data_IF_096194870933
#
_entry.id   IF_096194870933
#
_cell.length_a   1.000
_cell.length_b   1.000
_cell.length_c   1.000
_cell.angle_alpha   90.00
_cell.angle_beta   90.00
_cell.angle_gamma   90.00
#
_symmetry.space_group_name_H-M   'P 1'
#
loop_
_entity.id
_entity.type
_entity.pdbx_description
1 polymer ?
#
# COMPACT_ATOMS: atom_id res chain seq x y z
N UNK A 1 9.17 -15.42 -24.41
CA UNK A 1 9.59 -15.09 -22.93
C UNK A 1 9.30 -16.29 -22.72
N UNK A 2 10.55 -16.84 -21.49
CA UNK A 2 10.38 -17.32 -20.68
C UNK A 2 9.66 -18.03 -19.95
N UNK A 3 9.00 -19.51 -19.65
CA UNK A 3 7.89 -19.45 -18.60
C UNK A 3 8.56 -19.77 -17.15
N UNK A 4 9.58 -19.78 -17.53
CA UNK A 4 10.32 -19.20 -15.61
C UNK A 4 10.11 -17.96 -15.19
N UNK A 5 9.34 -17.08 -15.65
CA UNK A 5 9.71 -15.41 -14.83
C UNK A 5 8.84 -14.84 -13.66
N UNK A 6 8.30 -16.21 -12.86
CA UNK A 6 7.09 -15.79 -11.76
C UNK A 6 8.31 -16.08 -10.76
N UNK A 7 7.75 -15.03 -9.48
CA UNK A 7 8.90 -15.74 -8.17
C UNK A 7 8.01 -16.41 -7.61
N UNK A 8 7.23 -17.43 -8.04
CA UNK A 8 6.64 -18.47 -7.58
C UNK A 8 5.85 -18.57 -6.56
N UNK A 9 5.62 -19.15 -5.53
CA UNK A 9 4.80 -18.93 -4.06
C UNK A 9 5.27 -18.37 -3.32
N UNK A 10 4.76 -17.22 -2.42
CA UNK A 10 5.37 -16.66 -1.70
C UNK A 10 4.78 -16.40 -0.04
N UNK A 11 5.31 -16.47 0.86
CA UNK A 11 4.72 -16.27 2.24
C UNK A 11 5.01 -15.06 3.03
N UNK A 12 3.54 -14.32 3.09
CA UNK A 12 3.84 -12.87 3.78
C UNK A 12 4.29 -13.24 4.84
N UNK A 13 4.80 -12.29 5.73
CA UNK A 13 5.48 -12.03 6.89
C UNK A 13 5.03 -11.08 7.67
N UNK A 14 4.67 -11.27 9.25
CA UNK A 14 3.89 -10.12 10.30
C UNK A 14 5.25 -10.09 10.68
N UNK A 15 5.40 -8.56 10.98
CA UNK A 15 6.82 -8.29 11.57
C UNK A 15 6.65 -7.22 12.66
N UNK A 16 6.78 -7.92 14.08
CA UNK A 16 5.83 -6.82 15.17
C UNK A 16 6.97 -5.72 15.48
N UNK A 17 6.63 -4.70 15.85
CA UNK A 17 7.69 -3.35 16.52
C UNK A 17 7.12 -3.18 17.83
N UNK A 18 7.76 -3.35 19.06
CA UNK A 18 7.30 -3.26 19.94
C UNK A 18 8.12 -2.23 20.96
N UNK A 19 8.48 -1.03 19.99
CA UNK A 19 8.60 -0.18 20.02
C UNK A 19 8.02 1.67 19.62
N UNK A 20 7.14 2.14 20.60
CA UNK A 20 6.44 3.17 20.26
C UNK A 20 6.75 4.09 18.71
N UNK A 21 5.67 4.51 18.02
CA UNK A 21 5.78 4.69 17.17
C UNK A 21 5.34 6.09 17.36
N UNK A 22 5.83 7.51 17.20
CA UNK A 22 5.15 8.49 18.08
C UNK A 22 4.49 9.57 16.09
N UNK A 23 3.39 9.24 16.28
CA UNK A 23 2.62 9.94 14.44
C UNK A 23 2.82 11.49 14.73
N UNK A 24 2.64 11.92 13.80
CA UNK A 24 2.88 13.37 12.92
C UNK A 24 1.76 14.50 13.57
N UNK A 25 0.60 13.41 13.91
CA UNK A 25 -0.39 14.61 15.15
C UNK A 25 -0.04 14.58 16.53
N UNK A 26 0.93 13.94 17.02
CA UNK A 26 1.60 13.78 18.72
C UNK A 26 0.81 12.42 18.79
N UNK A 27 -0.28 11.77 18.22
CA UNK A 27 -0.11 10.65 18.95
C UNK A 27 0.68 9.40 19.09
N UNK A 28 0.30 8.71 19.80
CA UNK A 28 1.20 7.62 19.71
C UNK A 28 0.83 6.18 19.47
N UNK A 29 1.53 4.80 18.72
CA UNK A 29 1.42 3.90 18.44
C UNK A 29 2.33 3.40 19.55
N UNK A 30 1.76 2.25 20.70
CA UNK A 30 2.91 1.84 21.72
C UNK A 30 3.47 0.72 20.95
N UNK A 31 2.67 0.01 19.66
CA UNK A 31 3.62 -1.14 19.60
C UNK A 31 2.36 -0.98 17.80
N UNK A 32 3.43 -1.63 16.69
CA UNK A 32 2.49 -1.99 15.95
C UNK A 32 3.31 -2.84 14.75
N UNK A 33 2.40 -3.67 13.90
CA UNK A 33 2.77 -4.70 12.95
C UNK A 33 3.18 -4.14 11.71
N UNK A 34 4.07 -4.62 10.75
CA UNK A 34 4.26 -4.61 9.34
C UNK A 34 3.89 -5.96 8.79
N UNK A 35 3.21 -5.43 7.68
CA UNK A 35 2.89 -6.98 6.70
C UNK A 35 3.85 -6.87 5.50
N UNK A 36 4.28 -7.51 5.32
CA UNK A 36 5.55 -6.99 4.33
C UNK A 36 5.65 -8.65 3.31
N UNK A 37 5.80 -8.41 2.08
CA UNK A 37 6.89 -9.70 1.39
C UNK A 37 8.28 -9.41 0.77
N UNK A 38 8.41 -10.34 0.90
CA UNK A 38 10.34 -10.07 0.32
C UNK A 38 10.42 -11.32 -1.01
N UNK A 39 11.32 -10.76 -2.35
CA UNK A 39 11.32 -11.25 -3.52
C UNK A 39 12.93 -11.47 -3.40
N UNK A 40 13.47 -12.44 -4.21
CA UNK A 40 15.18 -12.14 -4.29
C UNK A 40 15.91 -12.67 -3.06
N UNK A 41 17.35 -12.36 -3.15
CA UNK A 41 18.14 -12.31 -2.03
C UNK A 41 19.04 -11.00 -1.52
N UNK A 42 19.09 -10.81 -0.44
CA UNK A 42 19.56 -9.54 -0.17
C UNK A 42 21.19 -10.27 0.06
N UNK A 43 22.05 -9.18 -0.57
CA UNK A 43 23.35 -9.62 -0.94
C UNK A 43 24.18 -9.15 0.79
N UNK A 44 25.24 -9.47 0.64
CA UNK A 44 26.40 -9.52 1.74
C UNK A 44 26.66 -7.76 2.60
N UNK A 45 26.98 -7.50 1.29
CA UNK A 45 26.89 -5.66 1.46
C UNK A 45 25.35 -4.85 1.73
N UNK A 46 24.20 -6.08 1.38
CA UNK A 46 23.05 -4.98 1.90
C UNK A 46 23.15 -3.96 1.20
N UNK A 47 23.44 -3.92 0.22
CA UNK A 47 23.07 -2.87 -1.17
C UNK A 47 22.17 -3.04 -2.50
N UNK A 48 21.98 -4.22 -2.32
CA UNK A 48 20.64 -4.41 -3.41
C UNK A 48 19.23 -3.99 -3.04
N UNK A 49 18.89 -3.85 -1.99
CA UNK A 49 17.22 -4.00 -1.60
C UNK A 49 16.68 -2.57 -2.38
N UNK A 50 15.32 -3.14 -2.93
CA UNK A 50 14.44 -1.99 -3.51
C UNK A 50 13.07 -2.38 -2.50
N UNK A 51 12.87 -0.91 -1.61
CA UNK A 51 11.40 -0.73 -1.30
C UNK A 51 9.89 -0.80 -2.32
N UNK A 52 9.47 -1.55 -2.68
CA UNK A 52 7.99 -1.33 -3.43
C UNK A 52 7.18 -0.75 -2.43
N UNK A 53 6.59 0.80 -3.05
CA UNK A 53 5.37 1.47 -2.14
C UNK A 53 4.11 1.30 -3.07
N UNK A 54 3.28 0.45 -2.19
CA UNK A 54 2.15 0.76 -3.49
C UNK A 54 1.27 1.42 -3.03
N UNK A 55 0.02 1.58 -3.92
CA UNK A 55 -1.04 2.73 -4.38
C UNK A 55 -1.96 2.33 -3.46
N UNK A 56 -3.40 3.31 -3.07
CA UNK A 56 -4.29 3.89 -1.82
C UNK A 56 -4.62 2.16 -1.94
N UNK A 57 -5.00 1.44 -3.33
CA UNK A 57 -5.88 0.17 -3.12
C UNK A 57 -4.90 -0.74 -3.03
N UNK A 58 -3.88 -1.00 -3.30
CA UNK A 58 -2.52 -1.71 -3.28
C UNK A 58 -2.33 -2.58 -1.74
N UNK A 59 -1.47 -3.41 -1.55
CA UNK A 59 -1.04 -3.86 -0.33
C UNK A 59 0.31 -4.35 -0.79
N UNK A 60 0.70 -5.51 0.07
CA UNK A 60 2.21 -5.82 -0.12
C UNK A 60 2.37 -7.18 -0.84
N UNK A 61 1.25 -7.84 -1.27
CA UNK A 61 1.59 -8.89 -2.40
C UNK A 61 1.59 -8.08 -3.59
N UNK A 62 3.34 -7.91 -4.14
CA UNK A 62 3.44 -7.29 -5.43
C UNK A 62 3.67 -7.94 -6.61
N UNK A 63 4.19 -9.50 -6.34
CA UNK A 63 4.46 -10.13 -6.98
C UNK A 63 4.13 -11.88 -6.59
N UNK A 64 4.06 -12.69 -7.89
CA UNK A 64 4.07 -14.18 -7.49
C UNK A 64 2.50 -14.67 -6.76
N UNK A 65 2.61 -15.80 -5.78
CA UNK A 65 0.85 -16.11 -5.52
C UNK A 65 1.36 -16.26 -4.29
N UNK A 66 -0.03 -16.92 -3.74
CA UNK A 66 0.19 -17.54 -2.18
C UNK A 66 -0.13 -18.77 -2.26
N UNK A 67 -0.72 -19.42 -3.51
CA UNK A 67 -0.97 -20.69 -3.07
C UNK A 67 -0.87 -21.07 -4.80
N UNK A 68 -1.00 -22.42 -4.86
CA UNK A 68 -1.18 -22.74 -6.40
C UNK A 68 -2.44 -22.46 -6.87
N UNK A 69 -3.19 -22.35 -6.15
CA UNK A 69 -5.07 -22.37 -6.85
C UNK A 69 -5.35 -20.88 -6.96
N UNK A 70 -4.31 -19.86 -6.23
CA UNK A 70 -4.73 -18.67 -6.80
C UNK A 70 -4.98 -18.18 -8.00
N UNK A 71 -6.01 -17.69 -7.97
CA UNK A 71 -6.38 -17.16 -9.61
C UNK A 71 -5.56 -16.08 -10.60
N UNK A 72 -5.06 -14.87 -9.14
CA UNK A 72 -4.32 -13.82 -9.80
C UNK A 72 -3.27 -13.97 -8.84
N UNK A 73 -2.10 -13.27 -9.31
CA UNK A 73 -0.82 -12.82 -8.99
C UNK A 73 -0.48 -11.54 -8.54
N UNK A 74 0.61 -11.19 -7.69
CA UNK A 74 0.76 -10.17 -6.94
C UNK A 74 0.30 -8.77 -7.88
N UNK A 75 -0.40 -7.66 -7.74
CA UNK A 75 -0.57 -6.53 -8.30
C UNK A 75 0.31 -5.84 -9.39
N UNK A 76 1.88 -6.22 -9.40
CA UNK A 76 2.64 -6.32 -9.92
C UNK A 76 3.11 -6.99 -10.47
N UNK A 77 2.95 -8.32 -10.28
CA UNK A 77 3.59 -9.64 -10.93
C UNK A 77 4.53 -9.08 -12.65
N UNK A 78 3.96 -8.10 -13.43
CA UNK A 78 4.36 -7.76 -14.29
C UNK A 78 5.98 -7.22 -14.25
N UNK A 79 6.75 -6.78 -13.58
CA UNK A 79 7.39 -5.93 -13.24
C UNK A 79 8.41 -5.96 -12.26
N UNK A 80 7.93 -7.21 -11.46
CA UNK A 80 8.92 -7.47 -10.60
C UNK A 80 8.85 -9.34 -10.42
N UNK A 81 10.28 -9.90 -10.90
CA UNK A 81 10.37 -11.14 -11.01
C UNK A 81 11.87 -11.57 -11.88
N UNK A 82 12.26 -12.69 -11.81
CA UNK A 82 13.32 -13.14 -12.77
C UNK A 82 13.47 -12.80 -13.55
N UNK A 83 14.33 -11.90 -14.33
CA UNK A 83 14.69 -11.08 -15.55
C UNK A 83 13.57 -10.27 -16.04
N UNK A 84 12.80 -9.33 -15.13
CA UNK A 84 11.68 -8.38 -15.18
C UNK A 84 12.33 -7.23 -14.54
N UNK A 85 11.56 -5.99 -15.36
CA UNK A 85 12.24 -4.56 -14.97
C UNK A 85 12.98 -4.68 -13.71
N UNK A 86 12.46 -5.19 -12.33
CA UNK A 86 12.60 -5.13 -11.27
C UNK A 86 13.28 -7.18 -10.83
N UNK A 87 14.11 -6.99 -11.26
CA UNK A 87 14.75 -8.10 -11.17
C UNK A 87 15.39 -8.83 -10.10
N UNK A 88 14.76 -9.71 -9.88
CA UNK A 88 14.62 -10.62 -8.29
C UNK A 88 16.08 -11.76 -8.44
N UNK A 89 17.01 -11.84 -9.71
CA UNK A 89 18.56 -12.49 -9.55
C UNK A 89 19.19 -10.97 -9.24
N UNK A 90 18.79 -10.27 -8.98
CA UNK A 90 19.36 -8.98 -8.81
C UNK A 90 20.12 -8.35 -7.68
N UNK A 91 18.06 -8.37 -7.62
CA UNK A 91 17.38 -7.67 -6.12
C UNK A 91 16.88 -7.80 -5.35
N UNK A 92 17.05 -7.53 -3.76
CA UNK A 92 16.04 -7.96 -2.76
C UNK A 92 14.93 -6.75 -2.96
N UNK A 93 13.57 -7.02 -3.80
CA UNK A 93 12.79 -6.57 -3.03
C UNK A 93 11.83 -6.86 -2.05
N UNK A 94 11.41 -5.63 -1.45
CA UNK A 94 10.21 -5.79 -0.32
C UNK A 94 9.17 -5.17 -0.69
N UNK A 95 8.17 -5.56 -0.37
CA UNK A 95 6.77 -5.33 -0.45
C UNK A 95 5.88 -5.01 0.96
N UNK A 96 5.27 -3.85 1.03
CA UNK A 96 4.41 -3.94 2.32
C UNK A 96 3.55 -3.37 2.37
N UNK A 97 2.75 -3.65 3.53
CA UNK A 97 0.95 -2.89 3.49
C UNK A 97 1.19 -1.99 4.14
N UNK A 98 1.00 -0.99 4.44
CA UNK A 98 0.71 0.34 5.02
C UNK A 98 0.20 0.73 6.27
N UNK A 99 0.72 1.16 7.39
CA UNK A 99 -0.13 1.42 8.65
C UNK A 99 -1.25 2.02 8.14
N UNK A 100 -2.91 1.44 9.03
CA UNK A 100 -4.37 2.05 8.24
C UNK A 100 -4.52 1.25 7.24
N UNK A 101 -3.94 0.47 6.55
CA UNK A 101 -4.22 -0.23 5.67
C UNK A 101 -5.10 -1.51 6.40
N UNK A 102 -5.54 -2.60 5.37
CA UNK A 102 -6.64 -3.93 6.14
C UNK A 102 -6.13 -5.21 5.58
N UNK A 103 -5.06 -5.25 5.08
CA UNK A 103 -3.86 -6.41 4.92
C UNK A 103 -2.88 -6.80 5.71
N UNK A 104 -3.17 -6.68 7.25
CA UNK A 104 -2.51 -7.39 8.15
C UNK A 104 -1.61 -6.53 9.04
N UNK A 105 -0.76 -5.49 8.39
CA UNK A 105 -0.50 -4.35 9.00
C UNK A 105 -1.38 -3.48 10.14
N UNK A 106 -0.99 -3.24 11.10
CA UNK A 106 -1.57 -2.75 12.00
C UNK A 106 -2.75 -1.27 11.75
N UNK A 107 -3.78 -1.52 11.99
CA UNK A 107 -4.85 -0.55 11.06
C UNK A 107 -5.92 -0.81 12.06
N UNK A 108 -7.19 0.15 11.51
CA UNK A 108 -8.38 -0.30 12.09
C UNK A 108 -9.13 -1.56 12.73
N UNK A 109 -8.32 -2.73 12.45
CA UNK A 109 -9.19 -3.87 12.42
C UNK A 109 -7.94 -4.54 13.34
N UNK A 110 -6.95 -3.96 14.24
CA UNK A 110 -5.80 -4.27 15.02
C UNK A 110 -6.36 -3.85 16.31
N UNK A 111 -6.52 -5.03 17.44
CA UNK A 111 -6.87 -4.50 18.75
C UNK A 111 -6.13 -3.28 19.57
N UNK A 112 -6.65 -2.80 20.08
CA UNK A 112 -6.46 -1.93 20.88
C UNK A 112 -5.86 -2.47 21.88
N UNK A 113 -4.76 -2.18 22.78
CA UNK A 113 -4.27 -2.97 23.67
C UNK A 113 -4.93 -2.30 24.88
N UNK A 114 -5.21 -0.77 25.25
CA UNK A 114 -6.06 0.07 26.04
C UNK A 114 -7.30 -0.75 26.51
N UNK A 115 -7.83 -0.89 24.80
CA UNK A 115 -9.40 -1.37 25.32
C UNK A 115 -10.06 -2.45 25.11
N UNK A 116 -8.84 -3.99 24.57
CA UNK A 116 -8.89 -4.84 24.84
C UNK A 116 -10.21 -5.22 23.05
N UNK A 117 -10.45 -4.31 22.26
CA UNK A 117 -11.34 -4.22 21.19
C UNK A 117 -10.30 -3.68 19.88
N UNK A 118 -11.44 -4.21 18.82
CA UNK A 118 -10.79 -3.30 17.47
C UNK A 118 -10.89 -2.08 17.61
N UNK A 119 -9.61 -1.16 16.44
CA UNK A 119 -9.39 0.17 16.95
C UNK A 119 -10.58 0.89 16.15
N UNK A 120 -11.25 0.29 15.00
CA UNK A 120 -12.17 0.96 14.06
C UNK A 120 -11.73 2.50 13.78
N UNK A 121 -13.08 3.43 14.18
CA UNK A 121 -12.62 4.80 13.88
C UNK A 121 -11.25 5.55 14.94
N UNK A 122 -11.27 4.68 16.04
CA UNK A 122 -10.07 5.18 17.37
C UNK A 122 -8.76 5.43 16.79
N UNK A 123 -9.05 3.83 15.31
CA UNK A 123 -7.80 4.32 15.19
C UNK A 123 -6.63 5.59 14.57
N UNK A 124 -5.61 5.80 15.31
CA UNK A 124 -5.47 7.39 15.22
C UNK A 124 -4.56 7.69 13.27
N UNK A 125 -5.15 8.74 12.98
CA UNK A 125 -4.48 9.24 11.42
C UNK A 125 -3.31 9.30 11.46
N UNK A 126 -2.58 7.90 10.60
CA UNK A 126 -1.30 8.16 9.79
C UNK A 126 -1.73 9.18 8.65
N UNK A 127 -0.36 9.57 8.45
CA UNK A 127 0.37 10.65 7.32
C UNK A 127 1.34 9.90 6.02
N UNK A 128 1.52 10.21 5.46
CA UNK A 128 2.85 9.95 4.34
C UNK A 128 4.18 10.07 5.35
N UNK A 129 4.46 10.72 6.35
CA UNK A 129 5.60 10.99 6.84
C UNK A 129 5.45 9.58 8.36
N UNK A 130 4.81 8.82 8.42
CA UNK A 130 4.48 7.94 9.49
C UNK A 130 4.57 6.97 9.08
N UNK A 131 3.98 6.61 7.54
CA UNK A 131 4.30 5.44 6.54
C UNK A 131 5.90 5.68 6.27
N UNK A 132 6.47 6.87 6.15
CA UNK A 132 7.85 6.59 5.81
C UNK A 132 8.55 5.92 7.10
N UNK A 133 8.04 6.96 8.47
CA UNK A 133 8.61 6.48 9.33
C UNK A 133 9.15 4.76 9.56
N UNK A 134 7.67 4.25 9.85
CA UNK A 134 7.55 3.62 10.13
C UNK A 134 8.07 2.31 8.75
N UNK A 135 8.28 2.37 7.69
CA UNK A 135 9.25 1.32 6.54
C UNK A 135 11.09 2.22 6.64
N UNK A 136 10.95 3.13 7.62
CA UNK A 136 12.89 3.12 8.36
C UNK A 136 13.01 2.09 9.47
N UNK A 137 11.68 2.07 10.37
CA UNK A 137 11.87 1.17 10.85
C UNK A 137 12.15 -0.46 10.87
N UNK A 138 11.40 -0.52 9.54
CA UNK A 138 11.58 -2.13 8.56
C UNK A 138 12.70 -2.45 8.23
N UNK A 139 13.60 -1.17 7.54
CA UNK A 139 15.00 -1.06 7.06
C UNK A 139 15.69 -1.13 8.50
N UNK A 140 15.48 -0.94 9.22
CA UNK A 140 16.32 -0.91 10.53
C UNK A 140 16.34 -2.37 10.70
N UNK A 141 15.25 -3.08 11.02
CA UNK A 141 14.81 -4.49 11.43
C UNK A 141 15.79 -5.29 10.51
N UNK A 142 15.79 -5.10 9.10
CA UNK A 142 15.96 -5.86 7.81
C UNK A 142 17.82 -5.81 8.01
N UNK A 143 17.98 -4.75 8.63
CA UNK A 143 19.48 -4.36 8.67
C UNK A 143 20.06 -3.92 7.49
N UNK A 144 18.97 -2.65 6.54
CA UNK A 144 19.64 -2.21 5.25
C UNK A 144 19.58 -0.83 5.72
N UNK A 145 20.81 -0.16 5.61
CA UNK A 145 21.13 1.20 6.09
C UNK A 145 20.78 2.28 4.74
N UNK A 146 20.81 1.97 3.70
CA UNK A 146 20.55 2.30 2.59
C UNK A 146 19.90 1.95 1.48
N UNK A 147 18.79 1.73 0.98
CA UNK A 147 17.66 1.33 -0.44
C UNK A 147 18.33 1.51 -1.47
N UNK A 148 18.80 0.95 -2.56
CA UNK A 148 19.13 0.60 -3.93
C UNK A 148 18.32 1.81 -4.29
N UNK A 149 16.83 1.68 -4.42
CA UNK A 149 15.91 2.17 -4.96
C UNK A 149 14.49 1.89 -3.86
N UNK A 150 13.79 3.22 -3.74
CA UNK A 150 12.37 3.60 -3.39
C UNK A 150 11.29 3.48 -4.57
N UNK A 151 10.58 2.81 -4.79
CA UNK A 151 9.97 2.94 -6.00
C UNK A 151 8.20 2.90 -5.70
N UNK A 152 7.53 3.82 -6.39
CA UNK A 152 6.13 3.54 -5.80
C UNK A 152 5.05 4.21 -7.34
N UNK A 153 4.17 4.42 -6.91
CA UNK A 153 2.81 4.76 -8.13
C UNK A 153 1.98 5.38 -7.47
N UNK A 154 1.38 6.68 -7.87
CA UNK A 154 0.49 7.18 -7.13
C UNK A 154 0.87 7.81 -5.62
N UNK A 155 0.13 7.11 -4.83
CA UNK A 155 0.40 7.54 -3.64
C UNK A 155 1.45 6.94 -2.72
N UNK A 156 2.03 6.04 -3.65
CA UNK A 156 3.76 5.04 -3.57
C UNK A 156 4.53 5.81 -3.95
N UNK A 157 4.04 6.72 -4.88
CA UNK A 157 5.03 7.85 -5.42
C UNK A 157 5.49 8.52 -4.45
N UNK A 158 4.08 9.22 -3.89
CA UNK A 158 4.63 10.19 -2.79
C UNK A 158 4.49 10.07 -1.28
N UNK A 159 4.52 8.16 -1.47
CA UNK A 159 5.93 7.39 -0.30
C UNK A 159 7.59 7.71 -0.72
N UNK A 160 7.61 7.52 -1.98
CA UNK A 160 9.09 7.64 -2.81
C UNK A 160 9.72 8.83 -2.30
N UNK A 161 8.54 9.88 -2.68
CA UNK A 161 9.58 11.21 -2.76
C UNK A 161 9.83 11.35 -1.42
N UNK A 162 8.63 11.48 -0.29
CA UNK A 162 8.76 11.59 0.91
C UNK A 162 9.74 10.75 2.02
N UNK A 163 10.98 9.56 1.41
CA UNK A 163 12.02 8.92 1.38
C UNK A 163 12.84 9.96 1.44
N UNK A 164 13.31 10.82 0.17
CA UNK A 164 14.11 11.48 -0.30
C UNK A 164 13.95 12.66 0.33
N UNK A 165 12.79 12.93 1.04
CA UNK A 165 12.67 14.25 1.96
C UNK A 165 13.30 14.27 4.03
N UNK A 166 12.79 12.68 4.10
CA UNK A 166 12.71 12.62 5.45
C UNK A 166 14.06 12.05 5.84
N UNK A 167 15.10 11.31 4.81
CA UNK A 167 16.32 10.20 4.96
C UNK A 167 17.01 9.94 3.34
N UNK A 168 17.27 11.30 3.01
CA UNK A 168 17.86 11.09 1.89
C UNK A 168 19.35 10.38 1.85
N UNK A 169 20.01 10.32 2.39
CA UNK A 169 21.11 9.67 2.70
C UNK A 169 20.87 8.60 2.45
N UNK A 170 19.64 7.25 2.84
CA UNK A 170 19.14 6.41 2.84
C UNK A 170 18.35 6.10 1.57
N UNK A 171 18.19 6.62 0.68
CA UNK A 171 18.28 6.16 -0.57
C UNK A 171 18.76 6.58 -1.64
N UNK A 172 19.16 5.30 -2.94
CA UNK A 172 20.70 5.90 -3.76
C UNK A 172 19.52 5.98 -5.14
N UNK A 173 18.04 5.79 -5.24
CA UNK A 173 17.49 6.37 -6.13
C UNK A 173 16.00 6.01 -5.78
N UNK A 174 14.99 7.36 -6.18
CA UNK A 174 13.74 7.15 -6.30
C UNK A 174 12.92 7.35 -7.40
N UNK A 175 12.14 6.10 -7.65
CA UNK A 175 11.09 5.94 -8.42
C UNK A 175 9.87 6.81 -8.94
N UNK A 176 9.46 8.00 -8.80
CA UNK A 176 7.87 8.40 -8.27
C UNK A 176 7.53 8.59 -9.82
N UNK A 177 6.37 7.37 -9.99
CA UNK A 177 5.53 7.19 -10.76
C UNK A 177 4.17 7.74 -11.28
N UNK A 178 3.89 8.03 -12.31
CA UNK A 178 2.60 9.22 -12.06
C UNK A 178 1.66 9.64 -10.44
N UNK A 179 2.44 10.64 -10.10
CA UNK A 179 2.49 10.91 -8.55
C UNK A 179 2.97 12.67 -8.51
N UNK A 180 2.56 13.20 -7.47
CA UNK A 180 2.73 14.55 -6.98
C UNK A 180 3.22 15.13 -6.15
N UNK A 181 3.80 15.76 -5.32
CA UNK A 181 4.71 16.17 -4.16
C UNK A 181 3.08 16.96 -3.53
N UNK A 182 2.18 17.35 -4.28
CA UNK A 182 1.28 18.23 -3.84
C UNK A 182 -0.33 18.01 -4.82
N UNK A 183 -1.13 17.48 -3.98
CA UNK A 183 -2.86 17.50 -5.30
C UNK A 183 -3.12 18.71 -4.97
N UNK A 184 -3.67 18.73 -6.69
CA UNK A 184 -4.20 19.78 -6.85
C UNK A 184 -5.94 19.85 -6.28
N UNK A 185 -6.46 21.07 -6.11
CA UNK A 185 -7.78 21.29 -5.76
C UNK A 185 -8.42 20.32 -6.19
N UNK A 186 -8.68 20.11 -7.40
CA UNK A 186 -9.68 19.15 -7.94
C UNK A 186 -9.57 17.85 -7.38
N UNK A 187 -8.54 17.25 -7.45
CA UNK A 187 -7.84 15.71 -6.77
C UNK A 187 -8.62 16.11 -5.31
N UNK A 188 -8.37 16.88 -4.47
CA UNK A 188 -8.66 17.21 -3.29
C UNK A 188 -10.35 16.80 -2.93
N UNK A 189 -10.90 17.32 -4.11
CA UNK A 189 -12.23 17.47 -4.28
C UNK A 189 -13.27 16.14 -4.38
N UNK A 190 -12.30 15.37 -5.59
CA UNK A 190 -13.01 14.38 -5.80
C UNK A 190 -12.77 13.44 -4.60
N UNK A 191 -11.64 13.19 -3.39
CA UNK A 191 -11.27 12.54 -2.45
C UNK A 191 -12.31 12.77 -1.84
N UNK A 192 -12.77 14.05 -1.47
CA UNK A 192 -13.34 14.76 -0.51
C UNK A 192 -15.09 13.68 -0.98
N UNK A 193 -15.65 14.29 -2.04
CA UNK A 193 -16.68 13.35 -2.57
C UNK A 193 -17.50 11.65 -1.99
N UNK A 194 -15.85 11.34 -2.44
CA UNK A 194 -15.62 10.36 -2.34
C UNK A 194 -15.62 9.37 -0.90
N UNK A 195 -15.13 10.47 0.27
CA UNK A 195 -14.90 10.15 1.67
C UNK A 195 -16.11 10.40 2.16
N UNK A 196 -17.05 11.37 1.69
CA UNK A 196 -18.26 11.64 2.16
C UNK A 196 -19.72 10.95 1.68
N UNK A 197 -19.47 10.15 0.63
CA UNK A 197 -20.30 8.58 0.26
C UNK A 197 -20.50 7.78 1.49
N UNK A 198 -18.82 7.71 1.58
CA UNK A 198 -18.88 6.68 2.72
C UNK A 198 -19.19 6.98 3.94
N UNK A 199 -18.98 8.18 4.50
CA UNK A 199 -19.34 8.60 5.77
C UNK A 199 -20.92 8.85 6.01
N UNK A 200 -21.60 9.19 5.05
CA UNK A 200 -23.17 9.67 5.14
C UNK A 200 -23.79 8.37 4.64
N UNK A 201 -23.18 6.95 4.29
CA UNK A 201 -23.97 5.78 4.30
C UNK A 201 -23.91 5.12 5.53
N UNK A 202 -25.11 5.20 5.85
CA UNK A 202 -26.27 4.72 7.16
C UNK A 202 -25.61 3.25 7.96
N UNK A 203 -24.75 2.76 7.07
CA UNK A 203 -23.67 1.26 7.32
C UNK A 203 -22.58 1.79 8.07
N UNK A 204 -22.30 2.96 7.73
CA UNK A 204 -21.09 3.43 8.17
C UNK A 204 -20.76 3.45 9.72
N UNK A 205 -21.83 3.68 10.23
CA UNK A 205 -22.04 3.75 11.94
C UNK A 205 -20.58 4.49 12.59
N UNK A 206 -19.74 5.27 11.97
CA UNK A 206 -18.97 6.10 12.79
C UNK A 206 -17.92 5.55 12.28
N UNK A 207 -17.67 4.90 11.54
CA UNK A 207 -16.62 3.92 11.55
C UNK A 207 -16.67 2.58 12.30
N UNK A 208 -17.57 2.51 12.89
CA UNK A 208 -17.84 1.29 14.08
C UNK A 208 -18.62 0.06 13.67
N UNK A 209 -18.89 -0.11 11.68
CA UNK A 209 -19.59 -0.88 10.93
C UNK A 209 -19.57 -2.50 11.38
N UNK A 210 -18.12 -2.97 11.46
CA UNK A 210 -17.68 -4.15 11.84
C UNK A 210 -18.80 -4.25 13.47
N UNK A 211 -18.68 -3.79 14.52
CA UNK A 211 -18.94 -3.99 15.84
C UNK A 211 -20.71 -3.88 15.66
N UNK A 212 -21.32 -3.45 14.56
CA UNK A 212 -22.79 -3.34 13.95
C UNK A 212 -23.04 -4.34 13.17
N UNK A 213 -22.03 -5.30 12.69
CA UNK A 213 -22.52 -6.47 11.51
C UNK A 213 -22.87 -5.91 10.32
N UNK A 214 -22.19 -4.29 10.16
CA UNK A 214 -22.72 -3.64 8.66
C UNK A 214 -21.44 -3.78 7.83
N UNK A 215 -21.67 -3.15 6.68
CA UNK A 215 -20.65 -2.49 5.65
C UNK A 215 -21.33 -1.58 4.88
N UNK A 216 -21.05 -0.77 4.95
CA UNK A 216 -21.14 0.50 4.06
C UNK A 216 -20.65 0.72 2.48
N UNK A 217 -21.64 -0.56 2.28
CA UNK A 217 -21.35 -0.89 0.66
C UNK A 217 -22.46 0.22 -0.14
N UNK A 218 -23.18 0.79 -0.04
CA UNK A 218 -23.48 2.12 -0.97
C UNK A 218 -22.44 3.23 -1.31
N UNK A 219 -21.87 3.78 0.27
CA UNK A 219 -20.60 4.54 -0.12
C UNK A 219 -19.76 4.30 -0.94
N UNK A 220 -19.20 3.35 -0.42
CA UNK A 220 -17.76 2.09 -1.21
C UNK A 220 -18.12 1.95 -2.50
N UNK A 221 -19.40 1.54 -2.89
CA UNK A 221 -19.82 1.61 -4.70
C UNK A 221 -19.56 2.76 -5.29
N UNK A 222 -20.04 4.20 -4.65
CA UNK A 222 -19.86 5.63 -5.02
C UNK A 222 -18.16 5.42 -4.86
N UNK A 223 -17.90 5.55 -4.32
CA UNK A 223 -16.30 5.87 -3.90
C UNK A 223 -15.36 5.05 -5.18
N UNK A 224 -16.26 4.22 -5.68
CA UNK A 224 -15.49 3.10 -6.05
C UNK A 224 -15.29 4.02 -7.73
N UNK A 225 -16.82 4.73 -7.88
CA UNK A 225 -17.15 4.83 -8.96
C UNK A 225 -16.55 6.47 -9.46
N UNK A 226 -16.22 6.94 -8.60
CA UNK A 226 -15.25 8.24 -8.70
C UNK A 226 -13.61 8.03 -8.64
N UNK A 227 -13.71 6.95 -8.41
CA UNK A 227 -11.90 6.32 -8.93
C UNK A 227 -11.81 6.14 -10.36
N UNK A 228 -12.96 4.97 -10.90
CA UNK A 228 -13.06 5.05 -12.37
C UNK A 228 -12.88 6.34 -12.69
N UNK A 229 -13.57 7.08 -13.05
CA UNK A 229 -13.59 8.40 -13.38
C UNK A 229 -12.73 9.50 -13.20
N UNK A 230 -11.83 9.19 -12.06
CA UNK A 230 -11.00 10.24 -12.01
C UNK A 230 -9.52 9.29 -12.17
N UNK A 231 -9.53 8.19 -12.35
CA UNK A 231 -7.72 7.25 -12.79
C UNK A 231 -7.80 6.81 -14.04
N UNK A 232 -8.73 6.93 -14.33
CA UNK A 232 -8.84 6.41 -16.24
C UNK A 232 -9.32 7.29 -17.15
N UNK A 233 -7.93 7.41 -18.32
CA UNK A 233 -8.31 8.59 -19.35
C UNK A 233 -9.32 8.23 -20.31
N UNK A 234 -10.13 9.22 -20.75
CA UNK A 234 -11.20 9.45 -21.52
C UNK A 234 -11.16 8.18 -22.68
N UNK A 235 -10.20 7.71 -22.94
CA UNK A 235 -10.23 6.62 -24.56
C UNK A 235 -9.95 5.38 -23.75
N UNK A 236 -9.42 5.71 -22.27
CA UNK A 236 -9.87 4.35 -21.75
C UNK A 236 -10.67 4.04 -21.20
N UNK A 237 -11.69 4.76 -20.59
CA UNK A 237 -12.99 4.24 -19.96
C UNK A 237 -13.90 4.25 -21.11
N UNK A 238 -14.01 5.12 -22.63
CA UNK A 238 -14.35 4.64 -23.81
C UNK A 238 -14.40 2.68 -24.32
N UNK A 239 -12.94 2.63 -24.09
CA UNK A 239 -12.45 1.46 -24.56
C UNK A 239 -12.83 0.25 -23.79
N UNK A 240 -13.28 0.04 -21.91
CA UNK A 240 -13.60 -0.32 -21.31
C UNK A 240 -15.01 -0.47 -21.01
N UNK A 241 -16.30 0.82 -21.23
CA UNK A 241 -17.41 0.73 -20.91
C UNK A 241 -17.94 1.72 -22.35
N UNK A 242 -17.90 1.27 -23.52
CA UNK A 242 -18.17 2.50 -24.39
C UNK A 242 -19.56 1.32 -24.73
N UNK A 243 -20.16 2.04 -25.63
CA UNK A 243 -21.75 1.77 -26.79
C UNK A 243 -21.56 0.54 -27.05
N UNK A 244 -20.31 0.28 -27.97
CA UNK A 244 -19.97 -1.35 -28.55
C UNK A 244 -19.79 -2.21 -27.89
N UNK A 245 -19.67 -2.17 -26.38
CA UNK A 245 -19.09 -3.19 -25.62
C UNK A 245 -20.27 -4.06 -24.76
N UNK A 246 -21.09 -5.41 -24.63
CA UNK A 246 -22.00 -5.05 -23.94
C UNK A 246 -21.63 -5.06 -22.05
N UNK A 247 -21.38 -4.16 -21.46
CA UNK A 247 -21.22 -3.95 -20.03
C UNK A 247 -21.77 -5.32 -19.53
N UNK A 248 -20.93 -6.06 -18.56
CA UNK A 248 -21.26 -7.09 -17.94
C UNK A 248 -21.23 -5.68 -16.79
N UNK A 249 -22.94 -6.01 -16.15
CA UNK A 249 -22.73 -5.16 -14.61
C UNK A 249 -22.31 -6.26 -13.95
#
# INVERSE_FOLDING_TARGET
MSQNASVGIVTPQKIPFEMPLVLENGKTLPRFDLMIETYGELNAEKNNAVLICHALSGNHHVAGRHSAEDKYTGWWDNMVGPGKPIDTERFFVVGLNNLGGCDGSSGPLSINPETGREYGADFPVVTVKDWVKSQAALADYLGIEQWAAVVGGSLGGMQALQWTISYPERVRHALVIASAPKLSTQNIAFNDVARQAILTDPDFNEGHYRSHNTVPARGLRIARMMGHITYLAEDGLGKKFGRDRKSVV
#
